data_IF_813207742565
#
_entry.id   IF_813207742565
#
_cell.length_a   1.000
_cell.length_b   1.000
_cell.length_c   1.000
_cell.angle_alpha   90.00
_cell.angle_beta   90.00
_cell.angle_gamma   90.00
#
_symmetry.space_group_name_H-M   'P 1'
#
loop_
_entity.id
_entity.type
_entity.pdbx_description
1 polymer ?
#
# COMPACT_ATOMS: atom_id res chain seq x y z
N UNK A 1 -27.34 -13.10 4.09
CA UNK A 1 -27.04 -11.81 3.68
C UNK A 1 -26.38 -12.10 2.35
N UNK A 2 -26.95 -11.38 1.17
CA UNK A 2 -26.07 -11.36 0.11
C UNK A 2 -25.02 -10.89 -0.16
N UNK A 3 -23.90 -11.66 -1.09
CA UNK A 3 -22.39 -11.42 -1.15
C UNK A 3 -22.40 -9.63 -1.70
N UNK A 4 -21.52 -8.88 -1.69
CA UNK A 4 -21.71 -7.80 -2.29
C UNK A 4 -19.96 -7.64 -2.84
N UNK A 5 -19.31 -7.71 -3.89
CA UNK A 5 -18.01 -7.42 -4.27
C UNK A 5 -17.77 -6.06 -4.73
N UNK A 6 -16.64 -5.60 -3.95
CA UNK A 6 -16.72 -4.19 -4.61
C UNK A 6 -14.87 -3.94 -4.97
N UNK A 7 -15.36 -3.38 -6.13
CA UNK A 7 -13.58 -3.31 -6.72
C UNK A 7 -13.34 -1.85 -6.63
N UNK A 8 -12.04 -1.10 -5.84
CA UNK A 8 -12.02 -0.21 -5.87
C UNK A 8 -10.77 0.18 -6.35
N UNK A 9 -10.15 1.58 -7.01
CA UNK A 9 -8.51 2.36 -7.34
C UNK A 9 -8.27 3.40 -6.55
N UNK A 10 -7.43 4.19 -7.23
CA UNK A 10 -6.79 5.16 -6.72
C UNK A 10 -7.98 6.27 -6.53
N UNK A 11 -8.64 6.37 -7.16
CA UNK A 11 -9.90 7.07 -7.30
C UNK A 11 -10.58 7.71 -5.87
N UNK A 12 -10.75 5.93 -4.86
CA UNK A 12 -11.47 5.89 -3.92
C UNK A 12 -10.70 6.81 -2.70
N UNK A 13 -9.60 7.08 -2.74
CA UNK A 13 -8.47 7.03 -1.63
C UNK A 13 -8.06 8.76 -2.36
N UNK A 14 -8.26 9.43 -3.46
CA UNK A 14 -8.58 10.81 -3.93
C UNK A 14 -8.72 11.78 -3.04
N UNK A 15 -10.18 11.53 -2.38
CA UNK A 15 -10.46 12.43 -1.93
C UNK A 15 -10.23 12.68 -0.35
N UNK A 16 -9.38 11.83 0.09
CA UNK A 16 -8.71 11.54 1.26
C UNK A 16 -7.14 11.97 1.25
N UNK A 17 -6.42 12.47 -0.07
CA UNK A 17 -5.50 13.51 -0.07
C UNK A 17 -4.36 12.39 -0.74
N UNK A 18 -4.37 11.69 -0.74
CA UNK A 18 -3.62 10.44 -0.97
C UNK A 18 -3.41 11.05 -3.03
N UNK A 19 -2.81 11.49 -3.56
CA UNK A 19 -2.10 11.40 -5.23
C UNK A 19 -2.46 10.01 -6.07
N UNK A 20 -2.98 10.06 -6.67
CA UNK A 20 -3.22 9.26 -8.13
C UNK A 20 -1.83 9.46 -8.93
N UNK A 21 -1.53 8.05 -9.06
CA UNK A 21 -0.35 7.90 -9.69
C UNK A 21 -0.17 8.67 -11.50
N UNK A 22 -1.46 8.34 -12.09
CA UNK A 22 -1.88 8.80 -13.53
C UNK A 22 -1.99 10.18 -13.28
N UNK A 23 -2.60 10.97 -12.66
CA UNK A 23 -2.99 12.04 -12.84
C UNK A 23 -1.96 12.95 -13.01
N UNK A 24 -2.45 14.34 -13.63
CA UNK A 24 -1.47 15.48 -14.07
C UNK A 24 -0.87 16.07 -12.78
N UNK A 25 0.49 16.34 -12.30
CA UNK A 25 1.05 16.30 -11.14
C UNK A 25 1.05 15.44 -10.06
N UNK A 26 0.60 14.36 -10.74
CA UNK A 26 0.33 12.78 -9.63
C UNK A 26 2.30 12.11 -9.64
N UNK A 27 2.12 11.11 -8.80
CA UNK A 27 3.46 10.67 -8.57
C UNK A 27 4.35 10.18 -9.49
N UNK A 28 3.56 9.31 -10.77
CA UNK A 28 4.45 9.44 -11.89
C UNK A 28 4.94 10.53 -12.41
N UNK A 29 4.69 11.46 -12.44
CA UNK A 29 5.09 12.90 -12.82
C UNK A 29 6.49 13.18 -12.17
N UNK A 30 6.01 12.88 -11.21
CA UNK A 30 7.66 13.53 -10.05
C UNK A 30 8.42 12.50 -9.97
N UNK A 31 8.02 10.90 -9.58
CA UNK A 31 8.85 9.97 -9.65
C UNK A 31 8.38 8.64 -10.62
N UNK A 32 9.22 8.81 -11.79
CA UNK A 32 9.05 7.95 -12.91
C UNK A 32 8.80 6.51 -12.92
N UNK A 33 8.25 5.76 -12.88
CA UNK A 33 7.70 4.33 -12.83
C UNK A 33 8.86 3.76 -13.21
N UNK A 34 9.72 4.15 -13.92
CA UNK A 34 10.97 3.28 -14.64
C UNK A 34 11.79 3.26 -12.86
N UNK A 35 12.17 4.14 -12.72
CA UNK A 35 12.79 4.63 -11.41
C UNK A 35 12.78 3.70 -10.03
N UNK A 36 11.21 3.99 -9.75
CA UNK A 36 10.54 3.78 -8.76
C UNK A 36 9.91 1.77 -8.88
N UNK A 37 9.71 1.31 -9.46
CA UNK A 37 8.32 0.43 -9.53
C UNK A 37 8.93 -0.94 -10.64
N UNK A 38 10.13 -0.65 -11.09
CA UNK A 38 11.07 -1.70 -11.89
C UNK A 38 12.31 -2.34 -11.32
N UNK A 39 12.86 -3.38 -11.71
CA UNK A 39 14.11 -4.45 -11.35
C UNK A 39 14.90 -3.26 -11.59
N UNK A 40 14.94 -2.56 -12.75
CA UNK A 40 16.32 -1.80 -13.14
C UNK A 40 16.30 -0.76 -12.75
N UNK A 41 15.33 0.00 -12.29
CA UNK A 41 15.76 1.15 -11.57
C UNK A 41 15.88 1.32 -9.97
N UNK A 42 15.61 0.08 -9.26
CA UNK A 42 16.15 -0.69 -8.18
C UNK A 42 17.79 -0.59 -8.19
N UNK A 43 17.95 -1.64 -9.59
CA UNK A 43 19.87 -1.56 -9.41
C UNK A 43 20.32 -0.39 -9.60
N UNK A 44 19.82 0.60 -10.30
CA UNK A 44 20.41 1.69 -10.67
C UNK A 44 20.55 2.60 -9.32
N UNK A 45 19.42 2.60 -8.73
CA UNK A 45 19.60 3.60 -7.36
C UNK A 45 19.11 2.74 -6.41
N UNK A 46 18.90 1.92 -5.69
CA UNK A 46 18.98 1.65 -4.46
C UNK A 46 17.93 2.19 -3.57
N UNK A 47 18.61 3.18 -2.98
CA UNK A 47 17.81 4.18 -2.06
C UNK A 47 16.90 4.97 -2.31
N UNK A 48 16.77 5.10 -4.03
CA UNK A 48 15.46 6.00 -4.51
C UNK A 48 14.34 5.10 -4.00
N UNK A 49 14.32 3.99 -4.17
CA UNK A 49 12.93 3.18 -3.83
C UNK A 49 12.71 2.90 -2.45
N UNK A 50 13.86 2.63 -1.52
CA UNK A 50 13.04 2.86 0.33
C UNK A 50 12.65 4.42 0.20
N UNK A 51 12.82 5.52 -0.70
CA UNK A 51 12.90 6.77 0.23
C UNK A 51 11.22 6.57 -0.36
N UNK A 52 11.17 6.57 -1.42
CA UNK A 52 9.76 7.20 -2.11
C UNK A 52 8.92 6.24 -1.84
N UNK A 53 9.04 5.06 -1.08
CA UNK A 53 7.81 4.56 -0.49
C UNK A 53 7.28 4.83 1.07
N UNK A 54 8.98 5.43 1.97
CA UNK A 54 8.81 6.25 3.13
C UNK A 54 8.23 7.00 3.13
N UNK A 55 8.31 8.37 2.05
CA UNK A 55 7.30 8.97 1.82
C UNK A 55 6.14 8.44 1.77
N UNK A 56 5.60 7.63 0.91
CA UNK A 56 3.76 7.29 0.86
C UNK A 56 3.91 6.82 2.12
N UNK A 57 4.67 6.45 3.22
CA UNK A 57 3.93 5.97 4.42
C UNK A 57 3.86 6.69 5.16
N UNK A 58 4.34 7.79 5.21
CA UNK A 58 4.65 9.19 6.06
C UNK A 58 3.11 9.75 5.37
N UNK A 59 2.93 10.28 4.13
CA UNK A 59 1.84 10.69 3.69
C UNK A 59 -0.02 9.86 4.48
N UNK A 60 0.79 8.64 4.50
CA UNK A 60 -0.57 7.96 4.83
C UNK A 60 -1.00 8.60 6.45
N UNK A 61 0.00 8.62 7.18
CA UNK A 61 0.29 9.14 8.91
C UNK A 61 -1.03 10.35 8.53
N UNK A 62 -0.97 11.06 7.47
CA UNK A 62 -1.37 12.70 7.64
C UNK A 62 -2.94 12.48 6.85
N UNK A 63 -3.53 11.78 6.49
CA UNK A 63 -4.62 11.55 5.71
C UNK A 63 -5.55 10.43 6.51
N UNK A 64 -6.93 10.74 6.15
CA UNK A 64 -8.05 10.47 6.71
C UNK A 64 -9.05 9.20 6.06
N UNK A 65 -9.64 8.38 6.51
CA UNK A 65 -10.60 7.52 5.82
C UNK A 65 -11.48 8.72 4.86
N UNK A 66 -11.84 8.70 3.81
CA UNK A 66 -13.16 9.49 3.51
C UNK A 66 -14.77 8.41 3.83
N UNK A 67 -15.64 9.55 3.27
CA UNK A 67 -16.94 8.88 3.23
C UNK A 67 -17.03 7.83 2.63
N UNK A 68 -16.67 7.49 1.31
CA UNK A 68 -17.06 5.95 0.46
C UNK A 68 -16.27 5.05 1.61
N UNK A 69 -15.02 4.78 1.96
CA UNK A 69 -14.27 4.28 2.87
C UNK A 69 -15.42 3.84 4.01
N UNK A 70 -15.96 4.77 4.66
CA UNK A 70 -16.62 4.68 5.61
C UNK A 70 -18.22 4.08 5.38
N UNK A 71 -18.60 4.11 4.30
CA UNK A 71 -20.14 3.78 3.73
C UNK A 71 -20.38 1.98 3.15
N UNK A 72 -18.59 1.99 2.71
CA UNK A 72 -18.31 0.53 2.47
C UNK A 72 -18.52 -0.14 3.62
N UNK A 73 -18.13 0.45 5.02
CA UNK A 73 -17.65 -0.39 6.07
C UNK A 73 -19.08 -0.59 7.16
N UNK A 74 -19.91 0.27 6.68
CA UNK A 74 -21.45 0.64 6.93
C UNK A 74 -22.09 -0.56 6.35
N UNK A 75 -22.25 -0.65 5.09
CA UNK A 75 -22.60 -1.75 4.07
C UNK A 75 -22.47 -3.28 5.00
N UNK A 76 -21.91 -3.59 5.65
CA UNK A 76 -21.44 -4.93 6.42
C UNK A 76 -22.65 -5.67 7.48
N UNK A 77 -23.40 -4.27 7.89
CA UNK A 77 -24.60 -4.51 8.41
C UNK A 77 -25.58 -5.06 7.74
N UNK A 78 -25.73 -5.22 6.34
CA UNK A 78 -26.69 -5.86 5.35
C UNK A 78 -26.51 -6.58 3.96
N UNK A 79 -24.95 -6.62 4.23
CA UNK A 79 -24.48 -7.51 2.77
C UNK A 79 -22.75 -7.97 3.68
N UNK A 80 -22.61 -9.28 3.57
CA UNK A 80 -21.44 -9.92 3.09
C UNK A 80 -20.46 -9.15 1.97
N UNK A 81 -19.43 -8.20 2.71
CA UNK A 81 -19.25 -7.25 1.86
C UNK A 81 -17.36 -7.56 1.88
N UNK A 82 -16.88 -8.07 0.57
CA UNK A 82 -15.38 -8.50 -0.34
C UNK A 82 -14.84 -6.96 -1.14
N UNK A 83 -13.72 -6.61 -0.46
CA UNK A 83 -13.10 -5.29 -1.41
C UNK A 83 -12.11 -5.76 -1.64
N UNK A 84 -12.00 -5.99 -3.40
CA UNK A 84 -10.76 -6.29 -4.15
C UNK A 84 -10.22 -4.87 -4.58
N UNK A 85 -9.26 -4.61 -3.90
CA UNK A 85 -9.02 -3.14 -4.18
C UNK A 85 -7.25 -3.41 -4.88
N UNK A 86 -7.00 -2.18 -5.65
CA UNK A 86 -6.18 -2.06 -6.35
C UNK A 86 -5.01 -1.17 -5.67
N UNK A 87 -5.39 -0.15 -4.73
CA UNK A 87 -4.88 0.65 -3.97
C UNK A 87 -3.78 -0.27 -2.80
N UNK A 88 -2.49 0.35 -2.02
CA UNK A 88 -2.12 0.00 -1.29
C UNK A 88 -2.03 0.79 0.10
N UNK A 89 -2.90 1.34 0.20
CA UNK A 89 -3.36 2.15 1.56
C UNK A 89 -3.87 1.62 2.50
N UNK A 90 -3.82 1.44 3.43
CA UNK A 90 -5.13 0.91 4.41
C UNK A 90 -6.07 1.29 4.99
N UNK A 91 -6.64 2.83 4.01
CA UNK A 91 -7.89 3.39 4.39
C UNK A 91 -8.79 2.66 4.43
N UNK A 92 -9.52 1.56 3.50
CA UNK A 92 -10.84 0.74 4.08
C UNK A 92 -10.50 -0.08 5.44
N UNK A 93 -9.18 -0.44 5.99
CA UNK A 93 -8.73 -1.29 6.79
C UNK A 93 -9.30 -0.23 8.35
N UNK A 94 -8.96 1.11 8.35
CA UNK A 94 -8.99 2.26 9.12
C UNK A 94 -10.48 2.45 9.22
N UNK A 95 -11.14 2.44 7.80
CA UNK A 95 -12.50 2.76 7.80
C UNK A 95 -13.55 1.67 8.93
N UNK A 96 -12.90 0.41 8.99
CA UNK A 96 -14.00 -0.51 9.80
C UNK A 96 -14.06 -1.69 8.72
N UNK A 97 -13.70 -1.47 7.90
CA UNK A 97 -14.29 -3.22 6.51
C UNK A 97 -13.05 -4.22 6.91
N UNK A 98 -13.83 -5.15 6.68
CA UNK A 98 -12.83 -6.38 7.18
C UNK A 98 -12.68 -7.63 6.25
N UNK A 99 -12.88 -7.28 5.21
CA UNK A 99 -12.60 -8.35 4.35
C UNK A 99 -12.04 -7.51 2.87
N UNK A 100 -11.03 -7.55 3.22
CA UNK A 100 -9.96 -6.24 1.96
C UNK A 100 -8.74 -7.58 1.32
N UNK A 101 -8.94 -7.72 -0.11
CA UNK A 101 -8.10 -8.25 -0.78
C UNK A 101 -7.08 -6.97 -1.45
N UNK A 102 -5.92 -6.95 -1.15
CA UNK A 102 -5.05 -5.75 -1.87
C UNK A 102 -4.14 -6.66 -2.94
N UNK A 103 -4.47 -6.42 -4.17
CA UNK A 103 -3.65 -6.80 -5.50
C UNK A 103 -2.49 -6.80 -5.90
N UNK A 104 -2.31 -5.78 -5.61
CA UNK A 104 -1.09 -5.22 -5.72
C UNK A 104 0.04 -5.00 -4.11
N UNK A 105 -0.12 -5.77 -3.36
CA UNK A 105 0.11 -5.28 -2.28
C UNK A 105 -0.46 -3.97 -0.69
N UNK A 106 0.81 -4.32 -0.13
CA UNK A 106 0.36 -3.19 0.82
C UNK A 106 1.64 -2.39 1.69
N UNK A 107 1.05 -0.96 1.53
CA UNK A 107 2.07 -0.13 1.77
C UNK A 107 2.76 -0.22 3.07
N UNK A 108 1.85 -0.35 4.07
CA UNK A 108 2.58 -0.83 5.68
C UNK A 108 2.90 -1.81 5.88
N UNK A 109 3.46 -3.27 4.91
CA UNK A 109 3.81 -4.51 4.92
C UNK A 109 5.72 -4.67 4.36
N UNK A 110 6.17 -5.07 4.98
CA UNK A 110 7.61 -5.37 4.38
C UNK A 110 7.69 -6.81 4.23
N UNK A 111 8.62 -7.01 3.26
CA UNK A 111 8.75 -8.68 2.82
C UNK A 111 10.36 -8.73 2.76
N UNK A 112 10.58 -10.04 2.46
CA UNK A 112 12.36 -10.36 2.21
C UNK A 112 12.29 -10.13 0.41
N UNK A 113 13.63 -9.39 0.14
CA UNK A 113 13.93 -9.15 -1.28
C UNK A 113 14.06 -10.47 -1.89
N UNK A 114 14.39 -11.55 -1.53
CA UNK A 114 14.53 -13.01 -1.63
C UNK A 114 13.73 -13.91 -1.84
N UNK A 115 12.77 -13.97 -0.92
CA UNK A 115 11.67 -14.40 -0.58
C UNK A 115 10.08 -13.72 -0.55
N UNK A 116 9.64 -12.70 -1.69
CA UNK A 116 8.53 -11.44 -1.15
C UNK A 116 7.36 -12.44 -0.90
N UNK A 117 7.34 -13.54 -1.32
CA UNK A 117 5.84 -14.24 -1.23
C UNK A 117 5.64 -14.75 0.17
N UNK A 118 7.05 -15.43 0.89
CA UNK A 118 6.56 -16.01 2.11
C UNK A 118 5.95 -15.20 2.97
N UNK A 119 5.37 -15.86 4.00
CA UNK A 119 4.33 -15.46 5.04
C UNK A 119 5.26 -15.32 6.34
N UNK A 120 6.25 -15.93 6.11
CA UNK A 120 6.97 -15.62 7.24
C UNK A 120 8.01 -15.03 7.31
N UNK A 121 8.48 -14.05 6.04
CA UNK A 121 9.34 -12.86 6.33
C UNK A 121 8.48 -11.32 5.91
N UNK A 122 7.18 -11.57 5.77
CA UNK A 122 6.38 -10.46 5.63
C UNK A 122 5.44 -10.63 7.25
N UNK A 123 5.84 -8.85 7.29
CA UNK A 123 5.93 -8.02 8.62
C UNK A 123 5.00 -6.96 8.17
N UNK A 124 3.89 -6.58 9.47
CA UNK A 124 3.22 -5.41 9.47
C UNK A 124 3.93 -4.15 9.84
N UNK A 125 4.30 -3.02 9.08
CA UNK A 125 4.96 -2.32 10.28
C UNK A 125 4.04 -1.28 11.03
N UNK A 126 4.41 -0.86 12.39
CA UNK A 126 4.31 -0.23 13.40
C UNK A 126 4.16 1.13 12.59
N UNK A 127 3.11 2.40 13.22
CA UNK A 127 3.63 4.00 12.66
C UNK A 127 5.12 4.39 13.20
N UNK A 128 5.99 3.59 13.97
CA UNK A 128 6.79 4.44 14.63
C UNK A 128 8.10 3.64 13.46
N UNK A 129 7.35 3.05 12.69
CA UNK A 129 8.71 1.93 11.94
C UNK A 129 8.26 2.25 10.75
N UNK A 130 7.49 3.37 10.26
CA UNK A 130 7.60 3.44 8.93
C UNK A 130 8.79 4.04 7.98
N UNK A 131 9.72 3.93 8.44
CA UNK A 131 11.07 4.68 7.68
C UNK A 131 11.70 3.69 7.63
N UNK A 132 12.08 2.56 6.39
CA UNK A 132 12.59 1.18 6.11
C UNK A 132 14.37 2.07 5.41
N UNK A 133 15.53 1.58 5.68
CA UNK A 133 16.32 1.84 5.42
C UNK A 133 16.82 0.55 4.77
N UNK A 134 18.23 0.57 3.47
CA UNK A 134 19.29 0.04 3.23
C UNK A 134 19.76 -0.58 4.61
N UNK A 135 19.64 -1.71 4.74
CA UNK A 135 20.49 -2.19 5.75
C UNK A 135 19.16 -3.14 6.91
N UNK A 136 18.40 -2.66 7.11
CA UNK A 136 17.51 -3.16 7.31
C UNK A 136 16.67 -4.66 7.09
N UNK A 137 16.96 -5.42 7.57
CA UNK A 137 17.31 -6.85 7.06
C UNK A 137 15.94 -7.83 7.71
N UNK A 138 15.58 -8.85 6.59
CA UNK A 138 14.62 -9.48 6.72
C UNK A 138 14.93 -11.44 7.32
N UNK A 139 14.14 -11.93 7.85
CA UNK A 139 13.85 -12.93 8.48
C UNK A 139 15.45 -13.59 8.02
N UNK A 140 15.70 -13.85 6.54
CA UNK A 140 16.42 -14.86 6.00
C UNK A 140 17.43 -14.17 5.81
N UNK A 141 18.18 -13.25 6.19
CA UNK A 141 18.96 -12.07 6.44
C UNK A 141 19.01 -11.09 4.64
N UNK A 142 18.01 -11.26 3.89
CA UNK A 142 18.07 -10.03 2.65
C UNK A 142 17.29 -8.82 2.96
N UNK A 143 17.75 -7.86 2.10
CA UNK A 143 17.03 -6.78 2.13
C UNK A 143 15.60 -6.42 2.71
N UNK A 144 15.14 -6.15 3.53
CA UNK A 144 13.43 -5.54 3.52
C UNK A 144 13.12 -4.49 2.70
N UNK A 145 12.25 -4.88 1.71
CA UNK A 145 11.44 -4.26 0.81
C UNK A 145 10.03 -4.28 1.00
N UNK A 146 9.54 -3.03 0.47
CA UNK A 146 7.43 -2.75 -0.04
C UNK A 146 6.90 -3.80 0.06
N UNK A 147 6.13 -4.92 0.53
CA UNK A 147 5.28 -5.89 0.65
C UNK A 147 4.19 -5.40 -1.08
N UNK A 148 4.63 -5.07 -2.31
CA UNK A 148 4.28 -4.41 -3.16
C UNK A 148 4.75 -4.61 -4.11
N UNK A 149 3.62 -5.67 -5.44
CA UNK A 149 3.83 -5.91 -6.33
C UNK A 149 3.89 -5.23 -7.85
#
# INVERSE_FOLDING_TARGET
>A
MKNLVVLSGAGMSAESGISTFRDAGGLWDRYPVEQVATPEGYARDPDLVPHFYNERRKQLLEVEPNRGHELLAELEKDFQVTIVTQNIDNLHERAGSSHIIHLHGELTKVCSSRDPNNPHYIKELKPEEFEVKIGDLAGDGSQLRPFIV
#
